data_IF_138257956918
#
_entry.id   IF_138257956918
#
_cell.length_a   1.000
_cell.length_b   1.000
_cell.length_c   1.000
_cell.angle_alpha   90.00
_cell.angle_beta   90.00
_cell.angle_gamma   90.00
#
_symmetry.space_group_name_H-M   'P 1'
#
loop_
_entity.id
_entity.type
_entity.pdbx_description
1 polymer ?
#
# COMPACT_ATOMS: atom_id res chain seq x y z
N UNK A 1 33.49 40.05 -14.80
CA UNK A 1 32.94 38.59 -14.81
C UNK A 1 32.80 38.43 -13.24
N UNK A 2 31.70 37.89 -12.90
CA UNK A 2 30.97 37.42 -11.76
C UNK A 2 30.71 35.86 -12.21
N UNK A 3 31.16 35.10 -10.75
CA UNK A 3 31.05 33.69 -10.75
C UNK A 3 30.05 33.13 -10.78
N UNK A 4 29.69 32.17 -11.50
CA UNK A 4 27.95 31.88 -10.67
C UNK A 4 28.70 30.60 -9.67
N UNK A 5 27.43 30.64 -8.48
CA UNK A 5 27.36 29.78 -7.98
C UNK A 5 25.72 28.84 -8.24
N UNK A 6 26.46 27.26 -8.54
CA UNK A 6 25.23 26.20 -8.21
C UNK A 6 25.28 26.08 -6.89
N UNK A 7 24.09 26.05 -6.22
CA UNK A 7 23.08 24.51 -6.14
C UNK A 7 22.55 24.94 -4.99
N UNK A 8 21.11 23.87 -5.73
CA UNK A 8 20.14 23.42 -4.84
C UNK A 8 19.65 22.34 -5.84
N UNK A 9 20.19 21.02 -5.45
CA UNK A 9 19.30 19.49 -6.22
C UNK A 9 18.33 19.68 -5.30
N UNK A 10 16.76 19.74 -5.28
CA UNK A 10 15.65 19.12 -4.83
C UNK A 10 15.96 17.84 -4.53
N UNK A 11 15.72 17.97 -2.49
CA UNK A 11 15.59 16.63 -1.82
C UNK A 11 15.21 15.40 -2.43
N UNK A 12 16.08 14.76 -2.30
CA UNK A 12 15.99 13.26 -2.73
C UNK A 12 15.85 12.60 -1.67
N UNK A 13 15.35 13.08 -0.27
CA UNK A 13 15.11 12.20 0.85
C UNK A 13 13.07 12.04 0.81
N UNK A 14 12.72 12.26 0.29
CA UNK A 14 11.17 12.23 0.09
C UNK A 14 10.89 10.20 0.22
N UNK A 15 12.48 9.58 -0.23
CA UNK A 15 11.63 8.27 -0.56
C UNK A 15 12.55 7.23 0.66
N UNK A 16 12.46 7.52 1.94
CA UNK A 16 12.53 6.90 3.28
C UNK A 16 11.57 6.21 3.37
N UNK A 17 11.26 4.86 3.07
CA UNK A 17 10.11 3.90 3.69
C UNK A 17 10.10 4.30 5.47
N UNK A 18 9.04 5.24 5.46
CA UNK A 18 8.47 5.41 7.34
C UNK A 18 8.20 3.99 7.85
N UNK A 19 8.94 3.35 8.39
CA UNK A 19 8.63 1.87 9.28
C UNK A 19 6.98 2.68 9.80
N UNK A 20 5.99 2.03 9.18
CA UNK A 20 4.94 2.32 9.50
C UNK A 20 4.92 1.92 11.04
N UNK A 21 4.16 2.41 12.33
CA UNK A 21 4.57 2.00 13.41
C UNK A 21 3.49 1.30 14.19
N UNK A 22 3.09 0.10 13.16
CA UNK A 22 2.56 -0.63 13.36
C UNK A 22 2.77 -1.84 14.67
N UNK A 23 2.09 -2.47 15.41
CA UNK A 23 2.36 -3.64 16.09
C UNK A 23 2.56 -4.83 14.96
N UNK A 24 3.48 -5.79 15.29
CA UNK A 24 3.43 -6.88 14.73
C UNK A 24 1.83 -7.55 14.60
N UNK A 25 1.20 -7.63 16.30
CA UNK A 25 0.16 -8.36 16.21
C UNK A 25 -1.24 -7.27 14.89
N UNK A 26 -0.90 -6.09 14.90
CA UNK A 26 -2.06 -5.56 14.19
C UNK A 26 -1.32 -6.02 12.48
N UNK A 27 -0.15 -6.11 12.07
CA UNK A 27 0.09 -6.48 10.81
C UNK A 27 -0.23 -8.32 10.22
N UNK A 28 -0.37 -8.70 11.37
CA UNK A 28 -0.77 -10.57 11.99
C UNK A 28 -2.14 -10.36 11.66
N UNK A 29 -3.02 -9.71 12.52
CA UNK A 29 -4.28 -10.11 12.24
C UNK A 29 -5.01 -9.21 10.39
N UNK A 30 -3.85 -8.16 10.27
CA UNK A 30 -4.41 -7.64 9.08
C UNK A 30 -4.46 -8.84 7.96
N UNK A 31 -3.10 -9.91 8.11
CA UNK A 31 -2.87 -10.65 6.87
C UNK A 31 -4.03 -12.26 7.45
N UNK A 32 -3.98 -11.93 8.73
CA UNK A 32 -5.14 -13.21 9.60
C UNK A 32 -6.29 -13.12 8.89
N UNK A 33 -7.38 -12.08 8.56
CA UNK A 33 -8.10 -11.86 7.65
C UNK A 33 -8.47 -12.35 6.30
N UNK A 34 -9.23 -12.98 6.38
CA UNK A 34 -9.67 -13.40 4.52
C UNK A 34 -9.98 -12.69 3.98
N UNK A 35 -10.83 -11.65 4.48
CA UNK A 35 -11.26 -10.57 3.15
C UNK A 35 -10.10 -9.98 2.87
N UNK A 36 -9.21 -9.56 3.66
CA UNK A 36 -8.04 -8.59 3.55
C UNK A 36 -7.07 -9.26 2.10
N UNK A 37 -6.96 -10.58 2.49
CA UNK A 37 -6.19 -11.71 1.85
C UNK A 37 -7.03 -11.54 0.35
N UNK A 38 -7.84 -11.65 0.62
CA UNK A 38 -9.00 -11.90 -0.98
C UNK A 38 -8.81 -10.38 -1.43
N UNK A 39 -8.87 -8.96 -0.97
CA UNK A 39 -9.10 -7.69 -1.45
C UNK A 39 -7.13 -7.74 -2.03
N UNK A 40 -6.12 -7.97 -1.25
CA UNK A 40 -4.99 -7.78 -1.71
C UNK A 40 -4.48 -8.56 -2.66
N UNK A 41 -4.79 -9.85 -3.00
CA UNK A 41 -4.62 -10.56 -3.75
C UNK A 41 -5.53 -10.17 -5.37
N UNK A 42 -6.69 -10.06 -5.27
CA UNK A 42 -7.45 -8.95 -6.47
C UNK A 42 -6.86 -7.84 -6.63
N UNK A 43 -6.09 -7.60 -5.91
CA UNK A 43 -5.11 -5.60 -6.58
C UNK A 43 -3.80 -6.40 -6.98
N UNK A 44 -3.50 -7.46 -6.76
CA UNK A 44 -1.78 -7.96 -6.75
C UNK A 44 -1.64 -8.65 -8.08
N UNK A 45 -3.22 -9.34 -8.68
CA UNK A 45 -3.38 -10.12 -10.01
C UNK A 45 -2.84 -8.62 -11.20
N UNK A 46 -3.84 -7.32 -10.90
CA UNK A 46 -3.90 -6.36 -11.72
C UNK A 46 -4.39 -4.75 -10.99
N UNK A 47 -3.49 -4.04 -11.48
CA UNK A 47 -4.44 -2.53 -11.06
C UNK A 47 -5.92 -2.61 -11.11
N UNK A 48 -6.83 -2.21 -10.00
CA UNK A 48 -8.17 -2.23 -9.96
C UNK A 48 -8.79 -1.50 -9.68
N UNK A 49 -9.90 -0.77 -9.86
CA UNK A 49 -10.97 0.13 -9.37
C UNK A 49 -11.55 -0.86 -8.21
N UNK A 50 -12.02 0.11 -6.87
CA UNK A 50 -12.49 -0.39 -5.94
C UNK A 50 -13.98 -1.20 -5.57
N UNK A 51 -14.49 -1.25 -6.75
CA UNK A 51 -15.59 -1.75 -7.63
C UNK A 51 -15.13 -2.99 -8.59
N UNK A 52 -14.45 -3.27 -8.91
CA UNK A 52 -14.03 -4.45 -9.83
C UNK A 52 -12.74 -4.95 -8.76
N UNK A 53 -12.35 -4.68 -7.48
CA UNK A 53 -11.91 -5.12 -6.35
C UNK A 53 -13.04 -6.30 -5.40
N UNK A 54 -14.30 -5.62 -5.55
CA UNK A 54 -15.20 -6.06 -4.78
C UNK A 54 -15.84 -7.43 -5.50
N UNK A 55 -16.16 -7.05 -7.01
CA UNK A 55 -16.47 -8.21 -7.74
C UNK A 55 -15.36 -9.19 -7.72
N UNK A 56 -14.00 -8.98 -8.12
CA UNK A 56 -13.07 -10.35 -8.29
C UNK A 56 -12.65 -10.87 -6.77
N UNK A 57 -12.77 -10.16 -5.15
CA UNK A 57 -13.07 -10.63 -4.41
C UNK A 57 -13.97 -11.38 -3.68
N UNK A 58 -15.05 -11.05 -4.42
CA UNK A 58 -16.62 -11.68 -3.75
C UNK A 58 -17.06 -11.20 -2.59
N UNK A 59 -17.26 -10.27 -2.27
CA UNK A 59 -17.38 -9.37 -1.23
C UNK A 59 -18.10 -8.01 -1.39
N UNK A 60 -19.33 -7.43 -0.73
CA UNK A 60 -19.48 -6.55 -1.00
C UNK A 60 -18.45 -5.50 -0.95
N UNK A 61 -19.12 -4.15 -1.67
CA UNK A 61 -18.35 -2.92 -2.15
C UNK A 61 -17.91 -1.92 -0.56
N UNK A 62 -18.44 -2.27 0.35
CA UNK A 62 -18.34 -1.38 1.83
C UNK A 62 -17.04 -2.68 2.56
N UNK A 63 -16.93 -3.81 2.41
CA UNK A 63 -15.87 -4.75 2.64
C UNK A 63 -15.07 -4.18 2.07
N UNK A 64 -14.88 -4.19 0.85
CA UNK A 64 -14.08 -4.09 0.00
C UNK A 64 -13.34 -2.41 -0.09
N UNK A 65 -13.83 -1.81 0.01
CA UNK A 65 -13.03 -0.38 0.47
C UNK A 65 -12.40 -0.03 2.16
N UNK A 66 -12.77 -0.61 2.89
CA UNK A 66 -12.54 -1.36 4.41
C UNK A 66 -11.36 -1.84 4.07
N UNK A 67 -11.26 -3.15 3.57
CA UNK A 67 -9.74 -3.54 3.58
C UNK A 67 -8.87 -2.96 2.76
N UNK A 68 -9.07 -2.13 1.45
CA UNK A 68 -8.41 -1.57 0.62
C UNK A 68 -7.89 0.16 1.46
N UNK A 69 -8.35 0.54 2.06
CA UNK A 69 -7.96 1.08 3.24
C UNK A 69 -6.97 0.78 4.19
N UNK A 70 -7.50 0.00 4.83
CA UNK A 70 -6.82 -1.39 5.98
C UNK A 70 -5.39 -1.24 5.25
N UNK A 71 -5.37 -1.85 4.08
CA UNK A 71 -3.97 -1.83 3.37
C UNK A 71 -2.74 -1.12 2.57
N UNK A 72 -3.85 0.10 2.52
CA UNK A 72 -3.19 1.77 1.91
C UNK A 72 -2.67 2.25 3.45
N UNK A 73 -3.30 1.94 4.53
CA UNK A 73 -2.40 2.80 6.02
C UNK A 73 -1.73 2.13 6.41
N UNK A 74 -0.96 0.83 5.78
CA UNK A 74 -0.01 0.27 6.25
C UNK A 74 0.84 -0.12 5.00
N UNK A 75 0.83 0.81 3.90
CA UNK A 75 1.59 1.05 2.81
C UNK A 75 2.09 -0.29 1.88
N UNK A 76 0.69 -1.44 1.85
CA UNK A 76 0.83 -2.34 0.63
C UNK A 76 0.02 -2.15 -0.38
N UNK A 77 -1.01 -1.28 -0.12
CA UNK A 77 -1.45 -1.05 -1.75
C UNK A 77 -1.81 0.93 -1.77
N UNK A 78 -1.50 1.34 -3.20
CA UNK A 78 -1.51 2.47 -3.17
C UNK A 78 -2.71 2.69 -4.38
N UNK A 79 -3.31 4.24 -4.03
CA UNK A 79 -4.69 4.70 -4.88
C UNK A 79 -3.86 5.71 -5.86
N UNK A 80 -4.35 5.49 -6.80
CA UNK A 80 -4.17 6.73 -7.83
C UNK A 80 -5.53 6.92 -8.55
N UNK A 81 -5.45 8.02 -8.58
CA UNK A 81 -6.94 9.03 -9.39
C UNK A 81 -6.80 9.02 -10.77
N UNK A 82 -7.75 7.76 -11.46
CA UNK A 82 -7.55 7.57 -13.12
C UNK A 82 -8.71 8.64 -13.53
N UNK A 83 -7.84 9.33 -14.35
CA UNK A 83 -9.08 10.24 -15.25
C UNK A 83 -9.34 9.12 -16.26
N UNK A 84 -10.82 9.06 -16.41
CA UNK A 84 -11.99 8.33 -17.39
C UNK A 84 -12.13 9.23 -18.18
N UNK A 85 -12.19 9.06 -19.68
CA UNK A 85 -12.21 10.16 -20.69
C UNK A 85 -13.93 10.62 -20.67
N UNK A 86 -14.65 10.06 -19.88
CA UNK A 86 -15.94 10.08 -19.71
C UNK A 86 -16.38 11.10 -18.54
N UNK A 87 -15.89 11.23 -18.16
CA UNK A 87 -15.86 12.25 -16.71
C UNK A 87 -15.80 11.94 -15.37
N UNK A 88 -16.05 10.46 -15.24
CA UNK A 88 -16.22 9.67 -14.00
C UNK A 88 -14.66 9.48 -13.20
N UNK A 89 -14.22 10.15 -12.90
CA UNK A 89 -12.80 9.92 -11.89
C UNK A 89 -13.05 8.29 -11.00
N UNK A 90 -12.42 7.58 -11.64
CA UNK A 90 -12.07 6.24 -10.30
C UNK A 90 -11.12 5.94 -10.06
N UNK A 91 -11.13 6.14 -8.56
CA UNK A 91 -9.95 5.19 -7.68
C UNK A 91 -9.55 3.94 -8.13
N UNK A 92 -8.13 4.20 -8.50
CA UNK A 92 -7.30 2.77 -8.90
C UNK A 92 -6.72 2.07 -7.56
N UNK A 93 -6.33 1.43 -7.25
CA UNK A 93 -5.88 0.90 -6.24
C UNK A 93 -4.78 -0.43 -6.90
N UNK A 94 -3.70 -0.61 -6.60
CA UNK A 94 -2.34 -0.86 -6.63
C UNK A 94 -1.55 -1.79 -5.92
N UNK A 95 -0.56 -2.85 -5.76
CA UNK A 95 -0.25 -3.01 -5.22
C UNK A 95 1.75 -2.42 -4.89
N UNK A 96 1.94 -2.05 -3.82
CA UNK A 96 3.46 -1.65 -3.63
C UNK A 96 4.07 -2.64 -3.63
N UNK A 97 5.26 -2.33 -4.29
CA UNK A 97 6.68 -3.60 -4.26
C UNK A 97 7.34 -3.45 -2.54
N UNK A 98 6.52 -4.28 -2.03
CA UNK A 98 7.21 -4.40 -0.45
C UNK A 98 7.53 -5.68 -0.16
N UNK A 99 8.72 -5.70 1.02
CA UNK A 99 8.38 -6.90 1.72
C UNK A 99 8.15 -6.52 3.24
N UNK A 100 7.71 -7.66 3.22
CA UNK A 100 6.83 -7.89 5.03
C UNK A 100 7.73 -9.24 5.45
N UNK A 101 8.58 -8.57 6.64
CA UNK A 101 9.02 -9.91 7.94
C UNK A 101 9.21 -9.83 8.93
N UNK A 102 8.50 -11.43 9.39
CA UNK A 102 8.00 -12.08 10.90
C UNK A 102 9.60 -12.19 11.71
N UNK A 103 9.53 -11.61 12.44
CA UNK A 103 10.84 -12.28 13.55
C UNK A 103 10.11 -13.03 15.00
N UNK A 104 10.65 -14.05 15.49
CA UNK A 104 10.28 -14.61 16.30
C UNK A 104 10.87 -15.43 17.17
N UNK A 105 11.41 -14.95 18.79
CA UNK A 105 12.16 -15.07 19.17
C UNK A 105 11.88 -14.99 20.99
N UNK A 106 12.82 -14.98 22.00
CA UNK A 106 12.69 -14.82 23.24
C UNK A 106 11.59 -13.13 23.80
N UNK A 107 11.72 -12.71 22.63
CA UNK A 107 11.14 -11.11 22.87
C UNK A 107 10.10 -11.16 22.08
N UNK A 108 9.19 -12.14 21.96
CA UNK A 108 8.19 -12.41 21.36
C UNK A 108 8.28 -12.17 19.86
N UNK A 109 6.79 -11.76 19.34
CA UNK A 109 6.15 -11.79 17.97
C UNK A 109 6.68 -10.39 17.21
N UNK A 110 7.44 -9.95 15.95
CA UNK A 110 7.74 -8.71 15.81
C UNK A 110 7.85 -8.80 14.11
N UNK A 111 6.49 -7.85 13.67
CA UNK A 111 6.14 -7.82 12.19
C UNK A 111 6.82 -6.55 11.96
N UNK A 112 7.40 -6.01 10.19
CA UNK A 112 7.36 -5.43 9.90
C UNK A 112 7.28 -4.75 7.98
N UNK A 113 7.16 -4.25 7.98
CA UNK A 113 6.99 -3.48 6.21
C UNK A 113 7.68 -2.66 5.81
N UNK A 114 8.55 -3.03 4.86
CA UNK A 114 9.15 -2.07 3.89
C UNK A 114 9.26 -1.89 2.37
N UNK A 115 9.00 -0.94 1.94
CA UNK A 115 9.18 -1.21 0.43
C UNK A 115 10.23 -1.02 -0.19
N UNK A 116 10.54 -1.78 -1.17
CA UNK A 116 11.29 -2.21 -2.04
C UNK A 116 11.60 -0.67 -2.77
N UNK A 117 13.03 -0.06 -3.14
CA UNK A 117 13.20 1.19 -4.29
C UNK A 117 13.36 0.26 -5.67
N UNK A 118 12.49 1.55 -6.19
CA UNK A 118 11.86 1.08 -7.85
C UNK A 118 13.44 0.99 -8.36
#
# INVERSE_FOLDING_TARGET
>A
MAARADPSKPNRAADRPQPTDLSGTELLELFGDEYTRAVFEAVAEKPRSGREVADAADVSRATAYRRLNDLRDVGLVRSELSLSRDGHHRERFEVTDTAMSVSVGGDGIQAAVRSRPE
#
